data_IF_523617328554
#
_entry.id   IF_523617328554
#
_cell.length_a   1.000
_cell.length_b   1.000
_cell.length_c   1.000
_cell.angle_alpha   90.00
_cell.angle_beta   90.00
_cell.angle_gamma   90.00
#
_symmetry.space_group_name_H-M   'P 1'
#
loop_
_entity.id
_entity.type
_entity.pdbx_description
1 polymer ?
#
# COMPACT_ATOMS: atom_id res chain seq x y z
N UNK A 1 27.63 -10.79 2.11
CA UNK A 1 26.48 -9.83 2.36
C UNK A 1 27.85 -9.17 1.42
N UNK A 2 27.05 -8.65 0.17
CA UNK A 2 27.59 -8.42 -0.80
C UNK A 2 27.65 -6.67 -0.72
N UNK A 3 28.10 -6.01 -0.58
CA UNK A 3 28.39 -4.74 -0.52
C UNK A 3 27.78 -3.99 -2.08
N UNK A 4 26.42 -3.78 -1.97
CA UNK A 4 25.97 -2.97 -2.80
C UNK A 4 26.22 -1.33 -2.85
N UNK A 5 27.75 -1.77 -3.95
CA UNK A 5 27.70 -0.21 -4.32
C UNK A 5 26.79 0.78 -4.97
N UNK A 6 26.18 0.66 -5.62
CA UNK A 6 25.23 0.93 -6.15
C UNK A 6 23.76 0.77 -6.22
N UNK A 7 22.82 2.04 -5.89
CA UNK A 7 21.20 1.57 -5.39
C UNK A 7 20.75 1.31 -7.53
N UNK A 8 20.12 0.33 -7.57
CA UNK A 8 19.71 -0.53 -9.09
C UNK A 8 18.12 0.32 -8.52
N UNK A 9 17.47 1.23 -9.56
CA UNK A 9 16.09 1.46 -9.89
C UNK A 9 15.37 0.20 -10.18
N UNK A 10 14.48 -0.43 -9.94
CA UNK A 10 13.61 -1.50 -10.42
C UNK A 10 12.14 -0.68 -10.70
N UNK A 11 11.69 -1.67 -11.05
CA UNK A 11 9.97 -0.78 -11.83
C UNK A 11 9.34 -2.62 -11.46
N UNK A 12 8.11 -1.91 -11.07
CA UNK A 12 7.03 -3.36 -11.26
C UNK A 12 6.26 -3.11 -11.90
N UNK A 13 5.74 -4.08 -12.93
CA UNK A 13 4.18 -4.04 -13.52
C UNK A 13 3.12 -4.91 -12.58
N UNK A 14 1.88 -5.05 -12.67
CA UNK A 14 1.18 -5.55 -12.11
C UNK A 14 0.38 -5.93 -12.86
N UNK A 15 -0.09 -7.48 -13.22
CA UNK A 15 -0.95 -8.12 -14.07
C UNK A 15 -2.36 -7.88 -12.79
N UNK A 16 -3.39 -7.42 -12.89
CA UNK A 16 -4.72 -8.30 -11.93
C UNK A 16 -5.55 -9.11 -12.51
N UNK A 17 -5.59 -10.03 -11.22
CA UNK A 17 -5.95 -11.13 -11.86
C UNK A 17 -7.15 -11.89 -11.06
N UNK A 18 -8.62 -12.33 -11.57
CA UNK A 18 -9.70 -12.59 -10.92
C UNK A 18 -9.30 -14.24 -10.40
N UNK A 19 -9.83 -14.27 -9.20
CA UNK A 19 -9.40 -15.23 -8.09
C UNK A 19 -11.00 -16.16 -8.34
N UNK A 20 -11.34 -15.65 -9.24
CA UNK A 20 -12.83 -16.93 -8.92
C UNK A 20 -14.02 -16.70 -8.04
N UNK A 21 -13.39 -16.06 -6.23
CA UNK A 21 -14.26 -16.12 -5.05
C UNK A 21 -14.99 -14.48 -5.44
N UNK A 22 -16.10 -14.95 -4.83
CA UNK A 22 -16.87 -13.54 -5.54
C UNK A 22 -18.05 -13.68 -3.85
N UNK A 23 -18.27 -12.78 -3.16
CA UNK A 23 -19.03 -12.72 -2.02
C UNK A 23 -20.16 -11.28 -2.27
N UNK A 24 -21.00 -11.63 -1.54
CA UNK A 24 -22.60 -10.51 -1.87
C UNK A 24 -22.72 -10.11 0.11
N UNK A 25 -22.46 -10.95 0.95
CA UNK A 25 -22.74 -10.35 1.95
C UNK A 25 -21.43 -10.26 3.17
N UNK A 26 -21.45 -9.33 4.15
CA UNK A 26 -20.37 -9.34 5.27
C UNK A 26 -20.35 -10.55 5.80
N UNK A 27 -20.33 -11.85 6.23
CA UNK A 27 -20.43 -13.33 6.88
C UNK A 27 -19.77 -13.80 5.09
N UNK A 28 -20.31 -14.18 4.39
CA UNK A 28 -18.98 -14.67 3.38
C UNK A 28 -17.87 -14.20 3.16
N UNK A 29 -18.05 -12.51 3.18
CA UNK A 29 -16.88 -11.78 3.03
C UNK A 29 -15.63 -12.47 4.14
N UNK A 30 -16.47 -12.41 5.36
CA UNK A 30 -15.46 -12.81 6.65
C UNK A 30 -15.18 -14.23 6.33
N UNK A 31 -15.99 -14.96 5.92
CA UNK A 31 -15.88 -16.25 5.83
C UNK A 31 -14.59 -16.80 4.86
N UNK A 32 -14.17 -15.77 3.50
CA UNK A 32 -13.14 -15.82 2.63
C UNK A 32 -12.41 -15.16 2.92
N UNK A 33 -12.27 -13.63 3.60
CA UNK A 33 -10.92 -13.08 3.82
C UNK A 33 -9.68 -13.94 4.52
N UNK A 34 -10.09 -14.84 5.45
CA UNK A 34 -8.76 -16.77 6.08
C UNK A 34 -8.33 -16.55 4.70
N UNK A 35 -9.16 -17.34 3.38
CA UNK A 35 -8.94 -17.98 2.58
C UNK A 35 -8.19 -17.44 1.20
N UNK A 36 -8.90 -16.22 1.03
CA UNK A 36 -8.27 -15.53 -0.14
C UNK A 36 -6.19 -15.05 -0.10
N UNK A 37 -5.64 -15.53 -1.31
CA UNK A 37 -4.35 -14.91 -1.28
C UNK A 37 -4.35 -13.82 -0.38
N UNK A 38 -2.84 -14.34 0.01
CA UNK A 38 -2.42 -12.25 0.32
C UNK A 38 -2.15 -11.11 -0.45
N UNK A 39 -1.69 -11.54 -1.52
CA UNK A 39 -1.56 -10.83 -2.83
C UNK A 39 -2.84 -10.10 -3.01
N UNK A 40 -4.62 -10.82 -2.59
CA UNK A 40 -5.93 -9.82 -2.70
C UNK A 40 -5.84 -9.44 -1.81
N UNK A 41 -5.69 -9.47 -0.21
CA UNK A 41 -5.90 -8.50 0.44
C UNK A 41 -4.77 -7.22 0.36
N UNK A 42 -3.30 -7.28 -0.30
CA UNK A 42 -2.79 -6.30 -0.44
C UNK A 42 -3.18 -5.48 -1.72
N UNK A 43 -3.49 -6.34 -2.48
CA UNK A 43 -4.44 -5.44 -3.99
C UNK A 43 -5.81 -4.70 -3.40
N UNK A 44 -6.99 -5.32 -2.85
CA UNK A 44 -7.81 -4.31 -2.42
C UNK A 44 -7.18 -3.48 -1.42
N UNK A 45 -6.60 -3.53 -0.54
CA UNK A 45 -6.36 -2.18 0.51
C UNK A 45 -5.15 -1.49 -0.09
N UNK A 46 -4.51 -1.57 -1.00
CA UNK A 46 -3.40 -0.71 -1.71
C UNK A 46 -3.35 0.04 -3.07
N UNK A 47 -4.16 -0.60 -3.73
CA UNK A 47 -4.43 -0.43 -5.18
C UNK A 47 -4.82 1.08 -5.38
N UNK A 48 -5.56 1.82 -4.73
CA UNK A 48 -6.09 3.05 -4.77
C UNK A 48 -4.95 3.97 -5.03
N UNK A 49 -3.99 4.04 -4.14
CA UNK A 49 -3.33 4.80 -3.87
C UNK A 49 -1.89 4.54 -4.90
N UNK A 50 -2.02 3.81 -6.01
CA UNK A 50 -1.58 3.78 -6.86
C UNK A 50 -2.64 4.64 -8.27
N UNK A 51 -3.52 4.22 -8.31
CA UNK A 51 -4.09 4.99 -8.86
C UNK A 51 -4.30 6.36 -9.09
N UNK A 52 -3.11 7.19 -10.27
CA UNK A 52 -2.95 8.16 -10.36
C UNK A 52 -3.82 9.61 -10.58
N UNK A 53 -5.40 9.37 -10.46
CA UNK A 53 -6.36 10.42 -11.27
C UNK A 53 -7.08 10.31 -9.55
N UNK A 54 -6.90 11.81 -9.39
CA UNK A 54 -7.14 13.49 -9.28
C UNK A 54 -9.15 13.14 -8.46
N UNK A 55 -9.31 12.42 -7.68
CA UNK A 55 -10.18 12.16 -7.17
C UNK A 55 -9.82 10.94 -5.73
N UNK A 56 -9.99 12.39 -4.33
CA UNK A 56 -9.86 11.80 -3.23
C UNK A 56 -11.22 10.71 -2.96
N UNK A 57 -11.24 9.69 -3.56
CA UNK A 57 -12.32 8.83 -3.02
C UNK A 57 -12.11 8.95 -0.77
N UNK A 58 -13.19 8.82 -0.66
CA UNK A 58 -14.13 9.06 0.73
C UNK A 58 -13.47 7.41 0.87
N UNK A 59 -13.13 6.54 0.40
CA UNK A 59 -12.58 4.93 0.76
C UNK A 59 -11.30 5.03 0.12
N UNK A 60 -10.55 4.89 0.86
CA UNK A 60 -8.92 4.50 0.02
C UNK A 60 -8.76 2.81 -0.10
N UNK A 61 -9.81 2.33 0.34
CA UNK A 61 -9.51 0.69 0.10
C UNK A 61 -11.04 0.09 -0.28
N UNK A 62 -11.17 -1.15 -1.43
CA UNK A 62 -11.83 -1.72 -1.78
C UNK A 62 -13.29 -2.10 -1.06
N UNK A 63 -12.55 -2.63 0.09
CA UNK A 63 -13.69 -3.27 1.07
C UNK A 63 -14.43 -2.38 2.06
N UNK A 64 -14.32 -0.97 2.37
CA UNK A 64 -14.88 -0.38 2.87
C UNK A 64 -15.48 0.52 1.84
N UNK A 65 -15.29 0.70 0.47
CA UNK A 65 -15.88 1.28 -0.67
C UNK A 65 -17.06 0.13 -0.99
N UNK A 66 -17.15 -1.06 -1.37
CA UNK A 66 -18.16 -2.01 -1.28
C UNK A 66 -18.88 -2.19 -0.62
N UNK A 67 -18.39 -2.34 1.13
CA UNK A 67 -19.41 -2.12 2.33
C UNK A 67 -20.13 -0.92 2.70
N UNK A 68 -20.07 -0.05 1.67
CA UNK A 68 -20.33 1.62 1.76
C UNK A 68 -21.49 1.41 0.37
N UNK A 69 -21.10 0.94 -0.53
CA UNK A 69 -22.36 1.09 -1.75
C UNK A 69 -23.14 0.05 -2.02
N UNK A 70 -22.57 -0.95 -1.75
CA UNK A 70 -23.01 -2.55 -2.00
C UNK A 70 -24.07 -2.89 -1.25
N UNK A 71 -23.64 -2.70 0.20
CA UNK A 71 -23.70 -3.33 1.59
C UNK A 71 -24.89 -2.23 2.55
N UNK A 72 -24.32 -0.92 1.97
CA UNK A 72 -24.83 0.19 3.17
C UNK A 72 -24.76 0.55 4.16
N UNK A 73 -23.68 -0.49 4.62
CA UNK A 73 -22.74 -0.40 6.28
C UNK A 73 -21.91 0.20 6.45
N UNK A 74 -22.34 1.86 6.17
CA UNK A 74 -21.33 3.27 6.35
C UNK A 74 -20.35 3.27 7.64
N UNK A 75 -20.77 2.67 8.73
CA UNK A 75 -20.13 2.74 9.92
C UNK A 75 -18.88 1.37 10.04
N UNK A 76 -19.18 0.36 9.41
CA UNK A 76 -18.44 -0.36 8.92
C UNK A 76 -17.52 -0.12 8.08
N UNK A 77 -17.89 0.75 7.01
CA UNK A 77 -17.01 0.94 5.41
C UNK A 77 -16.13 2.17 6.45
N UNK A 78 -16.52 3.00 7.45
CA UNK A 78 -15.76 4.49 8.00
C UNK A 78 -14.69 3.32 9.01
N UNK A 79 -14.97 2.44 9.68
CA UNK A 79 -14.16 1.57 10.20
C UNK A 79 -12.68 0.94 9.51
N UNK A 80 -13.29 0.52 8.11
CA UNK A 80 -12.26 -0.31 7.21
C UNK A 80 -11.47 1.56 6.84
N UNK A 81 -11.76 1.78 6.54
CA UNK A 81 -11.08 3.46 5.45
C UNK A 81 -10.29 3.72 6.56
N UNK A 82 -10.59 3.61 7.76
CA UNK A 82 -9.62 3.87 9.24
C UNK A 82 -7.88 3.28 9.47
N UNK A 83 -8.40 2.26 8.84
CA UNK A 83 -7.40 1.50 9.05
C UNK A 83 -5.68 1.90 8.90
N UNK A 84 -4.76 1.84 9.68
CA UNK A 84 -3.46 2.57 9.12
C UNK A 84 -2.72 1.90 8.88
N UNK A 85 -2.33 1.64 7.42
CA UNK A 85 -1.79 0.74 6.68
C UNK A 85 0.21 0.85 7.09
N UNK A 86 0.12 2.06 7.93
CA UNK A 86 1.93 1.77 8.25
C UNK A 86 2.02 1.24 9.67
N UNK A 87 0.69 1.24 10.36
CA UNK A 87 1.26 0.34 11.48
C UNK A 87 1.78 -1.35 11.37
N UNK A 88 0.77 -2.09 10.24
CA UNK A 88 1.50 -3.01 9.87
C UNK A 88 3.01 -3.53 9.10
N UNK A 89 3.98 -4.72 9.16
CA UNK A 89 4.77 -4.50 8.79
C UNK A 89 4.46 -6.16 7.42
N UNK A 90 3.34 -6.66 7.72
CA UNK A 90 3.04 -8.26 7.27
C UNK A 90 1.12 -7.87 6.81
N UNK A 91 1.23 -8.84 5.27
CA UNK A 91 -0.08 -8.84 4.69
C UNK A 91 -1.40 -9.58 5.46
N UNK A 92 -0.90 -10.42 6.54
CA UNK A 92 -0.69 -11.13 7.63
C UNK A 92 -1.16 -10.37 8.64
N UNK A 93 -0.66 -9.24 9.40
CA UNK A 93 -1.15 -8.41 10.26
C UNK A 93 -2.40 -7.54 9.73
N UNK A 94 -2.42 -7.29 8.50
CA UNK A 94 -3.05 -5.93 7.95
C UNK A 94 -4.27 -7.17 7.68
N UNK A 95 -4.34 -8.54 7.41
CA UNK A 95 -5.59 -9.11 6.86
C UNK A 95 -6.14 -9.13 8.51
N UNK A 96 -5.28 -10.08 9.45
CA UNK A 96 -5.71 -9.85 10.75
C UNK A 96 -7.05 -8.63 11.19
N UNK A 97 -6.08 -7.97 10.96
CA UNK A 97 -7.06 -6.45 10.97
C UNK A 97 -8.01 -6.27 10.53
N UNK A 98 -8.55 -6.50 9.65
CA UNK A 98 -9.39 -6.37 8.53
C UNK A 98 -10.55 -7.22 9.23
N UNK A 99 -10.11 -8.37 8.99
CA UNK A 99 -10.59 -9.92 9.37
C UNK A 99 -11.95 -8.93 10.91
N UNK A 100 -10.48 -9.07 12.18
CA UNK A 100 -11.12 -8.09 13.17
C UNK A 100 -12.50 -6.90 13.40
N UNK A 101 -11.51 -6.13 12.60
CA UNK A 101 -12.74 -5.07 12.42
C UNK A 101 -14.06 -5.49 11.80
N UNK A 102 -14.44 -6.41 10.87
CA UNK A 102 -15.30 -7.15 10.65
C UNK A 102 -16.32 -8.06 11.37
N UNK A 103 -15.23 -8.88 12.35
CA UNK A 103 -15.65 -9.39 13.34
C UNK A 103 -16.67 -8.60 14.01
N UNK A 104 -15.97 -7.53 15.02
CA UNK A 104 -16.80 -6.32 15.52
C UNK A 104 -17.25 -5.82 15.47
N UNK A 105 -17.89 -5.71 13.94
CA UNK A 105 -19.19 -5.21 13.70
C UNK A 105 -20.46 -6.12 13.25
N UNK A 106 -20.17 -6.92 13.30
CA UNK A 106 -20.97 -8.52 13.21
C UNK A 106 -21.00 -8.68 14.69
N UNK A 107 -20.40 -8.61 15.87
CA UNK A 107 -20.87 -9.30 16.40
C UNK A 107 -21.75 -7.76 17.33
N UNK A 108 -21.78 -6.66 17.48
CA UNK A 108 -22.82 -5.68 17.06
C UNK A 108 -23.91 -5.52 16.71
N UNK A 109 -23.96 -6.03 15.97
CA UNK A 109 -24.85 -6.30 14.63
C UNK A 109 -26.24 -6.92 15.43
N UNK A 110 -27.57 -6.12 15.82
CA UNK A 110 -28.45 -6.39 16.10
C UNK A 110 -29.93 -6.76 15.03
N UNK A 111 -29.31 -7.33 13.76
CA UNK A 111 -30.06 -6.75 12.82
C UNK A 111 -29.59 -8.27 11.81
N UNK A 112 -30.21 -8.75 10.95
CA UNK A 112 -29.97 -10.17 9.73
C UNK A 112 -29.24 -9.27 8.96
N UNK A 113 -28.08 -9.72 8.46
CA UNK A 113 -26.84 -9.26 7.80
C UNK A 113 -27.81 -9.38 5.95
N UNK A 114 -27.42 -7.86 5.41
CA UNK A 114 -27.93 -8.00 4.34
C UNK A 114 -27.43 -8.16 3.31
N UNK A 115 -27.35 -9.15 2.30
CA UNK A 115 -27.19 -9.75 0.66
C UNK A 115 -27.23 -8.96 -0.14
N UNK A 116 -26.42 -8.26 -1.08
CA UNK A 116 -26.49 -7.17 -2.44
C UNK A 116 -27.29 -8.00 -3.59
N UNK A 117 -27.35 -8.28 -4.53
CA UNK A 117 -28.04 -8.08 -5.79
C UNK A 117 -25.96 -8.79 -6.48
N UNK A 118 -26.48 -10.02 -7.15
CA UNK A 118 -24.98 -10.61 -7.75
C UNK A 118 -24.73 -9.66 -8.84
N UNK A 119 -25.21 -8.07 -9.16
CA UNK A 119 -24.12 -7.30 -10.00
C UNK A 119 -23.53 -6.31 -9.09
N UNK A 120 -23.97 -6.40 -7.89
CA UNK A 120 -23.08 -5.72 -6.64
C UNK A 120 -22.14 -6.21 -5.78
N UNK A 121 -21.74 -8.05 -6.73
CA UNK A 121 -20.99 -8.39 -5.66
C UNK A 121 -19.54 -8.13 -5.69
N UNK A 122 -19.34 -8.61 -4.38
CA UNK A 122 -17.65 -8.42 -4.28
C UNK A 122 -16.57 -9.14 -5.09
N UNK A 123 -15.83 -8.86 -6.19
CA UNK A 123 -15.32 -9.92 -6.90
C UNK A 123 -13.71 -9.83 -6.24
N UNK A 124 -13.42 -11.15 -5.97
CA UNK A 124 -11.86 -10.82 -5.24
C UNK A 124 -11.10 -11.14 -6.65
N UNK A 125 -9.97 -10.04 -6.91
CA UNK A 125 -8.84 -9.96 -7.47
C UNK A 125 -7.70 -9.77 -6.89
N UNK A 126 -6.74 -10.17 -7.56
CA UNK A 126 -5.15 -10.40 -7.23
C UNK A 126 -3.94 -9.67 -8.01
N UNK A 127 -2.95 -9.36 -7.27
CA UNK A 127 -2.07 -9.10 -7.79
C UNK A 127 -0.97 -9.82 -8.12
N UNK A 128 -0.58 -9.39 -9.22
CA UNK A 128 1.01 -10.56 -9.67
C UNK A 128 2.16 -9.75 -10.33
N UNK A 129 2.99 -9.35 -9.40
CA UNK A 129 4.33 -8.40 -9.67
C UNK A 129 5.29 -9.04 -10.81
N UNK A 130 5.66 -8.62 -11.30
CA UNK A 130 6.72 -8.44 -12.10
C UNK A 130 7.50 -7.84 -11.73
N UNK A 131 9.18 -7.73 -11.36
CA UNK A 131 9.90 -6.90 -11.61
C UNK A 131 10.90 -6.93 -12.40
N UNK A 132 11.83 -6.06 -12.74
CA UNK A 132 12.39 -5.45 -14.30
C UNK A 132 13.46 -4.35 -13.74
N UNK A 133 14.36 -4.67 -13.85
CA UNK A 133 15.04 -3.68 -14.06
C UNK A 133 14.50 -2.19 -14.87
N UNK A 134 15.19 -1.11 -14.59
CA UNK A 134 14.94 0.04 -15.31
C UNK A 134 16.35 0.92 -15.97
N UNK A 135 17.38 0.34 -15.77
CA UNK A 135 18.90 0.78 -15.71
C UNK A 135 19.04 1.53 -15.10
N UNK A 136 18.06 2.37 -14.59
CA UNK A 136 18.93 3.66 -14.09
C UNK A 136 19.53 3.22 -12.34
N UNK A 137 20.81 3.55 -12.18
CA UNK A 137 21.34 2.80 -11.51
C UNK A 137 22.46 4.15 -10.81
N UNK A 138 22.38 4.29 -9.32
CA UNK A 138 23.03 5.70 -8.68
C UNK A 138 24.16 4.69 -7.99
N UNK A 139 25.54 5.24 -7.92
CA UNK A 139 26.69 5.33 -7.44
C UNK A 139 26.70 5.90 -6.40
N UNK A 140 25.98 7.01 -5.81
CA UNK A 140 26.82 7.73 -4.73
C UNK A 140 25.12 8.71 -4.38
N UNK A 141 25.44 9.02 -2.83
CA UNK A 141 24.19 9.48 -2.28
C UNK A 141 23.75 11.33 -3.18
N UNK A 142 24.59 11.25 -3.50
CA UNK A 142 23.77 12.85 -4.17
C UNK A 142 23.68 12.62 -5.60
N UNK A 143 23.87 11.17 -6.63
CA UNK A 143 23.49 10.77 -7.72
C UNK A 143 21.98 10.18 -7.07
N UNK A 144 21.85 9.51 -6.25
CA UNK A 144 20.23 9.22 -5.83
C UNK A 144 19.62 9.89 -5.44
N UNK A 145 19.18 11.12 -5.13
CA UNK A 145 18.38 12.15 -5.24
C UNK A 145 18.01 12.66 -6.42
N UNK A 146 19.51 12.76 -7.22
CA UNK A 146 19.37 13.56 -8.78
C UNK A 146 18.42 12.61 -9.34
N UNK A 147 18.47 11.08 -9.37
CA UNK A 147 17.86 9.86 -10.21
C UNK A 147 16.73 9.69 -9.35
N UNK A 148 16.31 9.85 -8.08
CA UNK A 148 14.75 9.47 -7.53
C UNK A 148 14.10 11.01 -8.34
N UNK A 149 14.20 11.76 -8.30
CA UNK A 149 13.86 13.24 -9.46
C UNK A 149 13.00 12.56 -10.74
N UNK A 150 13.74 11.37 -11.23
CA UNK A 150 13.32 11.10 -12.47
C UNK A 150 12.72 9.86 -12.41
N UNK A 151 12.58 9.13 -11.33
CA UNK A 151 11.88 7.69 -11.52
C UNK A 151 10.39 7.51 -12.08
N UNK A 152 10.18 6.76 -12.23
CA UNK A 152 8.66 6.64 -12.81
C UNK A 152 7.77 5.82 -11.36
N UNK A 153 6.54 6.65 -11.26
CA UNK A 153 5.26 6.25 -10.18
C UNK A 153 5.72 4.61 -9.97
N UNK A 154 5.71 3.82 -10.80
CA UNK A 154 5.83 2.54 -10.28
C UNK A 154 7.21 2.37 -9.40
N UNK A 155 7.96 2.80 -9.76
CA UNK A 155 9.26 2.81 -9.13
C UNK A 155 9.76 3.02 -8.02
N UNK A 156 8.87 4.49 -8.01
CA UNK A 156 9.11 5.00 -6.65
C UNK A 156 8.16 4.04 -5.70
N UNK A 157 7.08 3.66 -6.01
CA UNK A 157 6.31 2.75 -5.57
C UNK A 157 6.95 1.54 -5.19
N UNK A 158 7.23 0.75 -5.88
CA UNK A 158 7.89 -0.60 -5.60
C UNK A 158 9.17 -0.55 -4.40
N UNK A 159 10.03 0.65 -4.52
CA UNK A 159 11.21 1.11 -3.11
C UNK A 159 10.57 1.57 -2.03
N UNK A 160 9.85 2.36 -2.36
CA UNK A 160 9.39 2.94 -1.15
C UNK A 160 8.34 2.47 -0.42
N UNK A 161 7.03 1.88 -1.09
CA UNK A 161 6.03 1.24 -0.32
C UNK A 161 5.65 -0.04 0.07
N UNK A 162 5.91 -0.85 -1.43
CA UNK A 162 5.70 -1.90 -1.66
C UNK A 162 7.07 -3.27 -0.47
N UNK A 163 8.50 -1.81 -0.63
CA UNK A 163 9.36 -2.50 0.19
C UNK A 163 9.35 -2.82 1.43
N UNK A 164 8.43 -2.16 2.01
CA UNK A 164 8.17 -2.29 3.75
C UNK A 164 7.36 -3.57 3.51
N UNK A 165 6.03 -4.28 2.60
CA UNK A 165 5.62 -5.24 3.10
C UNK A 165 6.43 -6.40 2.19
N UNK A 166 7.14 -6.16 1.52
CA UNK A 166 8.18 -7.58 0.73
C UNK A 166 9.49 -7.50 1.89
N UNK A 167 10.09 -6.66 2.50
CA UNK A 167 10.76 -6.78 3.45
C UNK A 167 10.25 -7.38 4.92
N UNK A 168 8.84 -7.07 5.30
CA UNK A 168 8.34 -7.45 6.48
C UNK A 168 9.17 -6.72 7.35
N UNK A 169 9.28 -5.08 7.04
CA UNK A 169 10.10 -4.06 7.99
C UNK A 169 9.32 -2.75 7.69
N UNK A 170 10.02 -1.45 8.64
CA UNK A 170 9.18 -0.44 8.78
C UNK A 170 10.08 0.25 7.23
N UNK A 171 10.91 -0.06 7.07
CA UNK A 171 11.68 0.41 6.46
C UNK A 171 11.72 0.43 4.44
N UNK A 172 12.01 1.51 4.05
CA UNK A 172 12.21 1.25 2.59
C UNK A 172 13.65 0.41 1.91
N UNK A 173 13.10 0.15 0.33
CA UNK A 173 14.38 0.03 -0.08
C UNK A 173 15.66 0.64 -0.12
N UNK A 174 14.95 2.60 -0.21
CA UNK A 174 15.75 3.75 0.13
C UNK A 174 16.85 4.24 1.14
N UNK A 175 15.77 3.56 2.39
CA UNK A 175 16.10 3.98 3.93
C UNK A 175 17.14 2.89 4.09
N UNK A 176 17.11 1.58 3.95
CA UNK A 176 18.32 0.73 3.83
C UNK A 176 19.49 1.07 3.14
N UNK A 177 19.66 1.51 2.14
CA UNK A 177 20.69 1.65 1.27
C UNK A 177 21.28 3.22 1.76
N UNK A 178 20.57 4.15 2.01
CA UNK A 178 21.48 5.43 2.97
C UNK A 178 21.76 4.96 3.95
N UNK A 179 21.60 4.48 5.23
CA UNK A 179 21.92 3.78 6.47
C UNK A 179 23.03 2.94 6.09
N UNK A 180 22.89 1.52 4.84
CA UNK A 180 24.47 1.31 4.74
C UNK A 180 25.71 2.12 3.76
N UNK A 181 25.22 3.46 3.07
CA UNK A 181 26.15 4.66 3.14
C UNK A 181 26.63 5.44 4.06
N UNK A 182 25.97 5.09 5.94
CA UNK A 182 26.10 5.86 6.79
C UNK A 182 25.61 7.41 7.00
N UNK A 183 25.03 7.50 6.02
CA UNK A 183 23.26 8.12 6.13
C UNK A 183 21.95 8.18 7.37
N UNK A 184 22.22 7.15 8.04
CA UNK A 184 21.20 7.21 9.15
C UNK A 184 20.17 8.44 9.44
N UNK A 185 20.48 9.56 9.13
CA UNK A 185 20.07 10.95 9.24
C UNK A 185 19.25 10.70 8.24
N UNK A 186 19.54 10.79 6.64
CA UNK A 186 18.26 10.20 5.72
C UNK A 186 17.78 9.54 5.58
N UNK A 187 18.32 8.30 6.12
CA UNK A 187 17.21 7.25 6.11
C UNK A 187 16.18 7.12 7.38
N UNK A 188 16.82 7.81 8.20
CA UNK A 188 15.30 8.18 9.57
C UNK A 188 14.42 9.12 8.72
N UNK A 189 14.59 10.29 8.29
CA UNK A 189 14.11 11.17 7.31
C UNK A 189 13.06 10.94 6.24
N UNK A 190 13.78 9.80 5.89
CA UNK A 190 12.76 8.97 4.59
C UNK A 190 11.68 8.44 5.17
N UNK A 191 11.74 7.25 6.52
CA UNK A 191 11.26 6.37 6.82
C UNK A 191 10.52 7.36 7.98
N UNK A 192 9.87 8.36 7.63
CA UNK A 192 9.33 9.16 8.68
C UNK A 192 8.05 10.03 7.72
N UNK A 193 8.46 9.78 6.80
CA UNK A 193 7.24 10.09 5.68
C UNK A 193 6.04 9.46 5.62
N UNK A 194 4.76 9.75 5.46
CA UNK A 194 3.96 9.49 5.35
C UNK A 194 3.46 9.09 4.05
N UNK A 195 3.39 7.61 2.93
CA UNK A 195 2.49 7.77 1.61
C UNK A 195 1.38 7.66 1.78
N UNK A 196 0.62 7.49 2.74
CA UNK A 196 -1.32 7.56 2.15
C UNK A 196 -1.64 9.14 2.38
N UNK A 197 -0.98 9.95 2.82
CA UNK A 197 -1.29 11.35 3.20
C UNK A 197 -0.99 12.78 1.98
N UNK A 198 -0.66 12.04 0.53
CA UNK A 198 0.24 12.60 0.13
C UNK A 198 0.06 12.04 -1.26
N UNK A 199 0.22 12.23 -2.71
CA UNK A 199 0.54 12.06 -3.73
C UNK A 199 1.74 11.44 -4.28
N UNK A 200 1.73 10.84 -5.40
CA UNK A 200 3.34 9.72 -5.17
C UNK A 200 4.02 11.29 -5.83
N UNK A 201 3.60 11.95 -6.54
CA UNK A 201 4.50 13.19 -7.15
C UNK A 201 4.86 13.81 -5.69
N UNK A 202 3.85 14.40 -5.04
CA UNK A 202 4.13 14.72 -3.47
C UNK A 202 5.21 14.12 -2.38
N UNK A 203 5.15 12.87 -2.51
CA UNK A 203 6.24 12.07 -1.93
C UNK A 203 7.48 12.11 -2.41
N UNK A 204 7.48 11.95 -4.53
CA UNK A 204 8.74 12.46 -4.68
C UNK A 204 9.39 13.26 -4.54
N UNK A 205 9.08 14.89 -4.41
CA UNK A 205 9.02 15.92 -4.00
C UNK A 205 9.57 16.04 -2.61
N UNK A 206 9.02 15.29 -1.46
CA UNK A 206 9.81 15.54 -0.16
C UNK A 206 10.66 14.69 -0.16
N UNK A 207 10.96 13.61 -0.58
CA UNK A 207 12.23 12.54 -0.53
C UNK A 207 13.43 13.26 -1.46
N UNK A 208 12.99 14.39 -2.69
CA UNK A 208 14.23 14.93 -3.10
C UNK A 208 14.91 15.91 -2.29
N UNK A 209 13.58 16.51 -1.63
CA UNK A 209 14.48 17.81 -0.94
C UNK A 209 15.48 17.55 0.19
N UNK A 210 15.12 16.66 1.10
CA UNK A 210 15.73 15.90 2.00
C UNK A 210 17.17 15.79 1.40
N UNK A 211 17.37 15.28 0.12
CA UNK A 211 18.46 15.34 -0.42
C UNK A 211 19.40 16.61 -0.58
N UNK A 212 18.88 17.43 -0.50
CA UNK A 212 19.10 19.03 -0.95
C UNK A 212 19.13 19.87 0.31
N UNK A 213 19.02 19.75 1.28
CA UNK A 213 19.29 20.32 2.66
C UNK A 213 18.43 21.19 3.21
N UNK A 214 17.12 21.28 2.95
CA UNK A 214 16.05 22.57 2.47
C UNK A 214 15.12 21.35 3.56
N UNK A 215 15.54 21.37 4.77
CA UNK A 215 14.39 21.43 5.45
C UNK A 215 13.03 22.19 5.68
N UNK A 216 11.68 21.94 5.07
CA UNK A 216 10.61 22.34 4.91
C UNK A 216 10.31 23.15 6.58
N UNK A 217 10.43 23.94 7.28
CA UNK A 217 9.87 24.53 8.68
C UNK A 217 8.61 23.77 8.49
N UNK A 218 7.96 23.34 9.46
CA UNK A 218 6.95 23.23 10.28
C UNK A 218 5.45 24.11 10.09
#
# INVERSE_FOLDING_TARGET
MTNQQSFIFDTELRLVVLTGITVRSLQELRAELPRVPGSSIFFHMHQEYLAHDFQHSAHYNDFARWVSQALREEALAEKLAAIDLLAFTTIRELRDAVIGTVDEYLSELDRPGYECRPAEAFHFCRSRSFVLPTGIVADDVDDFFRKVASISHASLYFHFFEARLRLGRRTSDFSRWLADRGRADLAAAIDALNPYVCTLDELRRDIVQLGTGTATPT
#
